data_IF_731452978620
#
_entry.id   IF_731452978620
#
_cell.length_a   1.000
_cell.length_b   1.000
_cell.length_c   1.000
_cell.angle_alpha   90.00
_cell.angle_beta   90.00
_cell.angle_gamma   90.00
#
_symmetry.space_group_name_H-M   'P 1'
#
loop_
_entity.id
_entity.type
_entity.pdbx_description
1 polymer ?
#
# COMPACT_ATOMS: atom_id res chain seq x y z
N UNK A 1 38.52 37.74 -33.53
CA UNK A 1 36.93 36.97 -33.14
C UNK A 1 37.01 35.48 -33.50
N UNK A 2 36.23 34.71 -32.82
CA UNK A 2 35.72 33.54 -32.76
C UNK A 2 36.12 32.42 -32.31
N UNK A 3 37.08 31.92 -31.05
CA UNK A 3 37.25 30.98 -30.43
C UNK A 3 36.67 31.04 -28.97
N UNK A 4 36.68 31.92 -28.41
CA UNK A 4 36.27 31.87 -26.81
C UNK A 4 34.94 31.91 -26.65
N UNK A 5 34.01 32.11 -28.09
CA UNK A 5 32.58 32.00 -27.60
C UNK A 5 31.93 30.75 -27.26
N UNK A 6 32.71 29.63 -27.92
CA UNK A 6 32.06 27.98 -28.19
C UNK A 6 32.22 27.13 -27.01
N UNK A 7 33.27 27.48 -25.74
CA UNK A 7 33.37 26.72 -24.60
C UNK A 7 32.86 27.04 -23.65
N UNK A 8 31.90 28.12 -23.79
CA UNK A 8 30.74 28.86 -22.28
C UNK A 8 29.66 27.82 -23.03
N UNK A 9 29.09 27.43 -24.03
CA UNK A 9 27.41 26.59 -24.52
C UNK A 9 27.63 25.42 -23.70
N UNK A 10 28.35 24.89 -24.02
CA UNK A 10 28.41 23.29 -23.40
C UNK A 10 28.47 22.82 -22.37
N UNK A 11 29.17 24.27 -21.15
CA UNK A 11 29.37 24.08 -19.45
C UNK A 11 27.15 24.46 -19.13
N UNK A 12 26.54 25.14 -20.38
CA UNK A 12 25.10 25.43 -19.28
C UNK A 12 24.30 24.00 -19.56
N UNK A 13 24.13 23.22 -20.78
CA UNK A 13 23.46 22.34 -20.88
C UNK A 13 24.31 20.85 -19.75
N UNK A 14 25.00 20.77 -19.06
CA UNK A 14 25.29 20.06 -18.06
C UNK A 14 24.52 20.10 -16.97
N UNK A 15 23.93 21.21 -16.39
CA UNK A 15 23.33 21.32 -15.56
C UNK A 15 21.60 21.01 -15.42
N UNK A 16 21.43 20.57 -16.34
CA UNK A 16 19.57 19.89 -16.45
C UNK A 16 19.78 18.39 -16.48
N UNK A 17 20.98 17.61 -16.45
CA UNK A 17 20.59 16.20 -15.90
C UNK A 17 19.82 16.36 -15.18
N UNK A 18 18.33 16.21 -14.67
CA UNK A 18 17.06 15.75 -13.86
C UNK A 18 18.06 14.33 -12.96
N UNK A 19 18.19 14.91 -11.79
CA UNK A 19 18.65 14.49 -10.58
C UNK A 19 17.92 13.26 -10.26
N UNK A 20 17.43 12.42 -11.36
CA UNK A 20 16.78 11.21 -10.55
C UNK A 20 17.30 10.52 -9.29
N UNK A 21 16.55 11.68 -8.13
CA UNK A 21 16.24 10.84 -7.05
C UNK A 21 16.41 10.08 -6.88
N UNK A 22 17.67 9.08 -6.26
CA UNK A 22 17.67 7.40 -6.32
C UNK A 22 16.61 7.47 -4.47
N UNK A 23 16.01 6.17 -4.85
CA UNK A 23 14.99 6.37 -3.87
C UNK A 23 15.61 5.90 -2.72
N UNK A 24 17.08 5.63 -2.62
CA UNK A 24 17.81 5.39 -1.32
C UNK A 24 18.13 6.91 -0.67
N UNK A 25 17.87 7.66 -1.05
CA UNK A 25 17.96 9.01 -0.12
C UNK A 25 15.95 9.08 0.47
N UNK A 26 14.74 8.83 -0.17
CA UNK A 26 13.85 8.71 0.07
C UNK A 26 13.24 9.78 -0.14
N UNK A 27 14.07 11.10 -0.43
CA UNK A 27 13.35 12.22 -0.76
C UNK A 27 13.33 12.77 -2.12
N UNK A 28 12.24 13.20 -2.79
CA UNK A 28 11.76 13.29 -3.84
C UNK A 28 11.13 14.80 -4.03
N UNK A 29 11.69 15.74 -4.58
CA UNK A 29 10.62 17.39 -4.79
C UNK A 29 10.74 17.74 -3.60
N UNK A 30 11.59 17.90 -2.96
CA UNK A 30 12.02 18.55 -1.65
C UNK A 30 11.28 17.70 -0.42
N UNK A 31 10.02 16.70 -0.28
CA UNK A 31 9.56 15.69 0.09
C UNK A 31 9.91 14.60 0.80
N UNK A 32 10.00 14.12 1.62
CA UNK A 32 10.77 13.38 2.76
C UNK A 32 9.72 12.07 2.70
N UNK A 33 9.74 10.30 1.97
CA UNK A 33 8.97 9.79 2.10
C UNK A 33 9.57 8.64 2.94
N UNK A 34 10.24 8.77 3.83
CA UNK A 34 11.07 7.84 4.58
C UNK A 34 9.90 7.12 5.75
N UNK A 35 8.61 8.34 5.82
CA UNK A 35 7.61 7.56 7.36
C UNK A 35 6.66 6.27 6.40
N UNK A 36 6.83 6.18 5.30
CA UNK A 36 6.44 4.82 4.05
C UNK A 36 7.45 3.74 4.22
N UNK A 37 8.86 3.79 4.68
CA UNK A 37 9.62 2.50 4.41
C UNK A 37 9.13 1.52 5.96
N UNK A 38 8.90 0.41 5.44
CA UNK A 38 8.46 -0.63 6.90
C UNK A 38 9.71 -1.26 7.18
N UNK A 39 10.68 -0.90 8.26
CA UNK A 39 11.57 -1.40 8.87
C UNK A 39 11.69 -2.89 8.95
N UNK A 40 10.72 -3.48 9.50
CA UNK A 40 10.46 -4.90 9.43
C UNK A 40 9.61 -5.59 9.05
N UNK A 41 8.63 -5.03 8.22
CA UNK A 41 7.96 -5.92 7.44
C UNK A 41 7.57 -5.40 5.46
N UNK A 42 6.88 -5.67 5.16
CA UNK A 42 6.36 -5.04 3.68
C UNK A 42 4.66 -4.89 3.37
N UNK A 43 4.85 -3.72 2.44
CA UNK A 43 3.46 -3.86 2.41
C UNK A 43 3.06 -4.77 0.94
N UNK A 44 1.75 -5.40 0.85
CA UNK A 44 1.35 -6.39 0.20
C UNK A 44 -0.21 -5.87 -0.86
N UNK A 45 -0.52 -6.14 -1.45
CA UNK A 45 -1.71 -6.79 -2.53
C UNK A 45 -1.71 -7.90 -3.34
N UNK A 46 -2.80 -8.21 -3.84
CA UNK A 46 -3.24 -8.95 -4.80
C UNK A 46 -3.23 -7.98 -6.17
N UNK A 47 -2.77 -9.31 -7.15
CA UNK A 47 -3.06 -8.58 -8.51
C UNK A 47 -4.86 -8.71 -8.84
N UNK A 48 -5.36 -7.96 -9.54
CA UNK A 48 -6.96 -7.66 -10.24
C UNK A 48 -7.43 -9.14 -10.34
N UNK A 49 -6.17 -10.15 -11.10
CA UNK A 49 -6.95 -11.39 -11.07
C UNK A 49 -6.64 -12.35 -9.94
N UNK A 50 -6.27 -12.02 -8.81
CA UNK A 50 -6.31 -13.34 -7.99
C UNK A 50 -4.63 -13.93 -7.90
N UNK A 51 -4.70 -14.01 -9.27
CA UNK A 51 -3.08 -14.82 -9.16
C UNK A 51 -2.16 -14.78 -8.50
N UNK A 52 -1.57 -13.60 -8.10
CA UNK A 52 -0.16 -12.97 -8.13
C UNK A 52 -0.58 -12.06 -6.46
N UNK A 53 0.01 -12.63 -5.33
CA UNK A 53 0.72 -11.75 -4.21
C UNK A 53 1.54 -10.71 -4.79
N UNK A 54 1.32 -9.44 -4.20
CA UNK A 54 2.93 -8.90 -4.69
C UNK A 54 3.02 -7.91 -2.75
N UNK A 55 4.54 -7.98 -2.80
CA UNK A 55 5.22 -7.31 -1.63
C UNK A 55 6.06 -6.42 -2.30
N UNK A 56 6.10 -5.29 -1.32
CA UNK A 56 6.79 -4.14 -1.36
C UNK A 56 7.20 -3.21 -0.44
N UNK A 57 8.44 -2.34 -0.33
CA UNK A 57 8.42 -1.21 0.47
C UNK A 57 9.01 0.05 0.03
N UNK A 58 8.70 0.92 0.36
CA UNK A 58 9.06 2.34 -0.32
C UNK A 58 9.94 2.78 0.52
N UNK A 59 11.73 2.83 -0.81
CA UNK A 59 12.59 3.77 -0.71
C UNK A 59 13.64 2.63 -0.25
N UNK A 60 13.52 1.42 0.09
CA UNK A 60 14.02 0.13 0.54
C UNK A 60 13.70 -1.29 0.19
N UNK A 61 14.14 -1.97 0.82
CA UNK A 61 14.50 -3.50 0.55
C UNK A 61 13.09 -4.20 1.04
N UNK A 62 12.25 -5.03 0.53
CA UNK A 62 11.07 -5.78 0.98
C UNK A 62 11.56 -6.89 1.59
N UNK A 63 11.12 -7.17 3.20
CA UNK A 63 11.27 -8.06 4.07
C UNK A 63 10.35 -9.28 3.16
N UNK A 64 10.08 -9.47 2.33
CA UNK A 64 9.39 -10.73 1.83
C UNK A 64 10.01 -11.14 0.77
N UNK A 65 10.86 -10.48 0.26
CA UNK A 65 11.33 -10.72 -0.83
C UNK A 65 12.94 -11.45 -0.38
N UNK A 66 13.37 -12.53 -0.57
CA UNK A 66 14.08 -13.55 -0.19
C UNK A 66 15.64 -13.14 -1.07
N UNK A 67 15.74 -12.38 -1.16
CA UNK A 67 17.45 -11.76 -2.31
C UNK A 67 17.37 -10.25 -1.48
N UNK A 68 18.21 -9.54 -0.84
CA UNK A 68 18.55 -7.96 -0.47
C UNK A 68 18.84 -7.33 -2.24
N UNK A 69 18.49 -6.25 -1.60
CA UNK A 69 18.14 -5.22 -3.29
C UNK A 69 17.58 -5.14 -3.66
N UNK A 70 16.26 -6.01 -3.49
CA UNK A 70 15.12 -5.85 -3.87
C UNK A 70 13.62 -5.05 -3.33
N UNK A 71 13.01 -4.24 -4.15
CA UNK A 71 11.75 -3.20 -3.31
C UNK A 71 10.67 -4.20 -3.54
N UNK A 72 10.74 -4.75 -5.03
CA UNK A 72 9.29 -5.55 -4.88
C UNK A 72 9.31 -6.39 -5.90
N UNK A 73 8.97 -7.87 -5.27
CA UNK A 73 8.90 -9.19 -5.87
C UNK A 73 6.85 -9.63 -5.94
N UNK A 74 6.78 -10.81 -6.35
CA UNK A 74 5.50 -11.22 -6.40
C UNK A 74 5.70 -12.74 -6.16
N UNK A 75 4.39 -13.62 -5.43
CA UNK A 75 4.39 -14.86 -5.85
C UNK A 75 3.05 -15.41 -6.39
N UNK A 76 3.44 -16.33 -6.95
CA UNK A 76 2.35 -17.10 -7.81
C UNK A 76 1.18 -17.90 -6.90
N UNK A 77 0.19 -17.99 -6.67
CA UNK A 77 -0.94 -18.27 -5.64
C UNK A 77 -1.69 -19.47 -6.54
N UNK A 78 -1.24 -19.62 -8.06
CA UNK A 78 -1.71 -20.72 -8.48
C UNK A 78 -0.89 -21.70 -8.88
N UNK A 79 0.11 -22.27 -8.28
CA UNK A 79 0.94 -23.27 -8.50
C UNK A 79 1.16 -23.61 -7.21
N UNK A 80 0.78 -25.12 -7.25
CA UNK A 80 1.19 -26.56 -6.08
C UNK A 80 2.34 -26.16 -5.68
N UNK A 81 2.61 -26.17 -4.73
CA UNK A 81 3.84 -26.03 -3.85
C UNK A 81 4.53 -27.24 -4.28
N UNK A 82 5.56 -27.34 -4.73
CA UNK A 82 6.88 -27.97 -4.95
C UNK A 82 7.45 -27.57 -3.69
N UNK A 83 7.37 -28.55 -3.00
CA UNK A 83 8.57 -28.45 -1.50
C UNK A 83 8.31 -27.37 -0.77
N UNK A 84 7.15 -26.75 -0.46
CA UNK A 84 6.98 -26.02 0.64
C UNK A 84 7.38 -23.97 -0.27
N UNK A 85 7.61 -23.96 -1.73
CA UNK A 85 8.25 -22.78 -2.47
C UNK A 85 7.47 -22.45 -3.37
N UNK A 86 7.08 -21.33 -3.04
CA UNK A 86 5.97 -20.62 -4.16
C UNK A 86 7.26 -19.62 -5.09
N UNK A 87 6.64 -20.05 -6.55
CA UNK A 87 7.38 -19.26 -8.03
C UNK A 87 7.76 -17.75 -7.40
N UNK A 88 8.78 -17.12 -7.02
CA UNK A 88 9.12 -15.83 -6.85
C UNK A 88 9.32 -14.97 -7.95
N UNK A 89 8.83 -14.20 -8.28
CA UNK A 89 8.96 -13.36 -9.09
C UNK A 89 9.81 -11.50 -8.85
N UNK A 90 10.75 -11.42 -8.96
CA UNK A 90 11.55 -9.95 -8.64
C UNK A 90 11.12 -8.89 -9.96
N UNK A 91 10.05 -8.19 -9.42
CA UNK A 91 9.28 -6.86 -9.82
C UNK A 91 9.98 -5.61 -9.90
N UNK A 92 10.93 -5.36 -9.03
CA UNK A 92 11.64 -4.26 -8.40
C UNK A 92 12.79 -4.36 -7.65
N UNK A 93 14.02 -3.43 -8.28
CA UNK A 93 15.45 -3.68 -7.66
C UNK A 93 15.10 -2.36 -6.95
N UNK A 94 15.84 -1.95 -5.79
CA UNK A 94 16.13 -0.76 -4.99
C UNK A 94 17.13 0.40 -5.53
N UNK A 95 17.72 -0.41 -6.18
CA UNK A 95 19.50 0.70 -7.12
C UNK A 95 18.64 0.53 -8.39
N UNK A 96 17.41 0.42 -9.04
CA UNK A 96 16.99 0.40 -10.23
C UNK A 96 15.99 1.56 -10.05
N UNK A 97 15.56 2.23 -9.16
CA UNK A 97 14.31 2.81 -8.73
C UNK A 97 14.52 4.25 -8.76
N UNK A 98 13.45 4.56 -9.35
CA UNK A 98 13.63 5.99 -9.71
C UNK A 98 12.12 6.66 -9.13
N UNK A 99 12.40 8.52 -8.86
CA UNK A 99 10.79 9.19 -8.86
C UNK A 99 10.63 9.95 -9.91
N UNK A 100 9.49 10.31 -10.18
CA UNK A 100 8.76 11.05 -11.08
C UNK A 100 7.31 11.95 -10.71
N UNK A 101 6.94 12.65 -11.82
CA UNK A 101 5.49 12.94 -11.21
C UNK A 101 4.61 13.10 -12.59
N UNK A 102 3.30 12.56 -11.81
CA UNK A 102 2.43 12.29 -13.08
C UNK A 102 1.23 12.68 -12.34
N UNK A 103 0.15 13.41 -13.17
CA UNK A 103 -0.70 14.13 -12.73
C UNK A 103 -0.60 15.15 -11.17
N UNK A 104 0.03 15.36 -11.25
CA UNK A 104 0.92 16.02 -9.75
C UNK A 104 0.95 15.24 -8.69
N UNK A 105 0.76 13.82 -8.77
CA UNK A 105 1.13 13.02 -7.99
C UNK A 105 2.54 12.05 -7.94
N UNK A 106 3.29 11.86 -6.79
CA UNK A 106 4.57 11.27 -6.88
C UNK A 106 4.46 9.91 -7.00
N UNK A 107 5.09 9.22 -8.28
CA UNK A 107 5.24 7.70 -8.60
C UNK A 107 6.67 7.41 -8.39
N UNK A 108 6.62 6.37 -7.78
CA UNK A 108 8.06 5.70 -7.42
C UNK A 108 7.96 4.47 -8.42
N UNK A 109 8.92 4.59 -9.12
CA UNK A 109 9.00 2.98 -9.99
C UNK A 109 10.10 2.52 -9.50
N UNK A 110 10.25 1.02 -9.36
CA UNK A 110 11.50 -0.23 -9.33
C UNK A 110 11.35 -0.72 -10.48
N UNK A 111 12.29 -0.97 -11.18
CA UNK A 111 12.57 -1.46 -12.20
C UNK A 111 13.77 -2.60 -12.11
N UNK A 112 13.47 -4.15 -12.82
CA UNK A 112 14.76 -5.32 -12.74
C UNK A 112 14.62 -5.91 -13.92
N UNK A 113 16.30 -5.81 -14.54
CA UNK A 113 16.53 -7.20 -15.76
C UNK A 113 16.95 -8.62 -15.01
N UNK A 114 16.67 -8.61 -14.02
CA UNK A 114 16.91 -10.57 -13.52
C UNK A 114 15.85 -11.16 -13.36
N UNK A 115 14.84 -10.69 -13.49
CA UNK A 115 14.07 -11.81 -14.22
C UNK A 115 12.77 -10.93 -15.10
N UNK A 116 12.94 -11.21 -16.28
CA UNK A 116 12.65 -10.32 -17.51
C UNK A 116 11.45 -11.11 -18.01
N UNK A 117 10.39 -10.37 -18.92
CA UNK A 117 9.20 -11.01 -18.96
C UNK A 117 9.64 -11.60 -20.22
N UNK A 118 8.63 -12.20 -21.46
CA UNK A 118 8.92 -12.82 -22.60
C UNK A 118 9.08 -11.47 -23.69
N UNK A 119 10.17 -11.70 -24.24
CA UNK A 119 10.56 -10.61 -25.21
C UNK A 119 12.04 -10.09 -24.61
N UNK A 120 12.33 -9.90 -23.18
CA UNK A 120 13.31 -9.45 -22.53
C UNK A 120 12.56 -8.05 -21.95
N UNK A 121 11.59 -8.03 -21.66
CA UNK A 121 11.16 -6.79 -21.13
C UNK A 121 11.03 -6.70 -19.75
N UNK A 122 12.04 -6.03 -19.21
CA UNK A 122 11.99 -5.32 -17.68
C UNK A 122 10.94 -5.82 -17.44
N UNK A 123 10.99 -5.96 -15.68
CA UNK A 123 9.67 -5.82 -14.89
C UNK A 123 9.75 -4.37 -14.57
N UNK A 124 8.61 -4.12 -14.51
CA UNK A 124 8.74 -2.29 -13.89
C UNK A 124 7.57 -2.86 -12.62
N UNK A 125 8.04 -2.30 -11.47
CA UNK A 125 6.63 -1.93 -10.83
C UNK A 125 6.67 -0.20 -10.58
N UNK A 126 5.14 0.53 -10.43
CA UNK A 126 4.76 1.92 -10.25
C UNK A 126 4.17 1.69 -9.20
N UNK A 127 4.62 2.69 -8.02
CA UNK A 127 3.72 2.99 -7.01
C UNK A 127 3.41 4.42 -6.55
N UNK A 128 2.05 4.70 -7.09
CA UNK A 128 1.50 6.28 -7.03
C UNK A 128 1.00 6.64 -5.82
N UNK A 129 1.65 7.38 -5.31
CA UNK A 129 1.76 7.73 -3.79
C UNK A 129 0.38 9.28 -4.19
N UNK A 130 -0.72 9.02 -3.90
CA UNK A 130 -1.81 10.20 -3.46
C UNK A 130 -2.18 10.44 -2.21
N UNK A 131 -1.62 11.83 -2.01
CA UNK A 131 -1.56 12.82 -0.90
C UNK A 131 -3.15 13.03 -0.38
N UNK A 132 -3.59 12.86 0.47
CA UNK A 132 -4.77 13.05 0.91
C UNK A 132 -5.09 13.75 2.63
N UNK A 133 -6.31 14.12 3.01
CA UNK A 133 -6.24 14.20 4.14
C UNK A 133 -6.92 13.27 4.99
N UNK A 134 -6.57 12.15 4.50
CA UNK A 134 -7.03 10.50 5.21
C UNK A 134 -5.64 11.06 5.84
N UNK A 135 -6.10 10.29 7.28
CA UNK A 135 -5.01 10.02 8.21
C UNK A 135 -4.39 8.52 7.99
N UNK A 136 -5.34 7.76 7.19
CA UNK A 136 -4.72 6.17 6.81
C UNK A 136 -4.40 5.87 5.45
N UNK A 137 -3.59 5.05 4.84
CA UNK A 137 -2.85 4.95 3.49
C UNK A 137 -3.35 3.48 3.15
N UNK A 138 -4.37 3.72 2.12
CA UNK A 138 -5.10 3.00 1.48
C UNK A 138 -4.54 2.57 0.43
N UNK A 139 -4.92 1.30 -0.34
CA UNK A 139 -3.38 0.56 -0.81
C UNK A 139 -4.33 -0.64 -2.25
N UNK A 140 -4.40 -0.27 -3.43
CA UNK A 140 -5.15 -0.62 -3.99
C UNK A 140 -4.68 -2.26 -4.61
N UNK A 141 -5.36 -2.55 -5.25
CA UNK A 141 -4.90 -4.07 -5.44
C UNK A 141 -3.88 -3.48 -7.29
N UNK A 142 -2.94 -4.78 -7.13
CA UNK A 142 -2.00 -3.93 -8.25
C UNK A 142 -2.60 -4.59 -9.81
N UNK A 143 -2.65 -3.60 -10.29
CA UNK A 143 -2.52 -4.07 -12.13
C UNK A 143 -1.55 -4.42 -12.74
N UNK A 144 -1.82 -5.33 -13.64
CA UNK A 144 -0.89 -5.98 -14.14
C UNK A 144 -0.73 -5.72 -15.96
N UNK A 145 0.24 -4.59 -16.94
CA UNK A 145 -0.25 -4.98 -18.07
C UNK A 145 1.36 -4.97 -18.77
N UNK A 146 1.58 -5.94 -19.63
CA UNK A 146 2.68 -6.41 -19.96
C UNK A 146 4.15 -5.74 -19.35
N UNK A 147 3.81 -6.56 -17.97
CA UNK A 147 5.24 -6.44 -17.50
C UNK A 147 5.24 -5.37 -16.67
N UNK A 148 4.74 -4.37 -16.54
CA UNK A 148 4.52 -3.53 -15.79
C UNK A 148 3.19 -3.53 -14.92
N UNK A 149 3.51 -3.17 -13.09
CA UNK A 149 2.52 -3.69 -12.22
C UNK A 149 2.31 -2.32 -11.67
N UNK A 150 1.35 -1.97 -11.67
CA UNK A 150 1.16 -0.49 -11.25
C UNK A 150 0.22 -0.74 -9.23
N UNK A 151 0.36 0.26 -8.94
CA UNK A 151 -0.14 -0.04 -7.49
C UNK A 151 -0.26 1.13 -6.80
N UNK A 152 -1.69 2.06 -6.68
CA UNK A 152 -1.88 3.42 -5.38
C UNK A 152 -1.97 3.05 -4.60
N UNK A 153 -1.29 4.18 -3.47
CA UNK A 153 -1.42 4.30 -1.79
C UNK A 153 -1.73 5.84 -1.89
N UNK A 154 -2.77 5.79 -1.02
CA UNK A 154 -3.57 7.38 -0.91
C UNK A 154 -4.07 7.03 0.24
N UNK A 155 -3.10 8.40 0.69
CA UNK A 155 -3.50 8.96 1.77
C UNK A 155 -2.19 10.29 2.70
N UNK A 156 -2.37 9.92 4.21
CA UNK A 156 -1.71 11.36 4.49
C UNK A 156 -0.32 10.99 4.82
N UNK A 157 0.19 9.95 4.50
CA UNK A 157 1.21 9.20 4.97
C UNK A 157 2.05 9.53 3.52
N UNK A 158 1.14 9.18 2.46
CA UNK A 158 1.91 9.59 1.07
C UNK A 158 2.01 10.80 0.30
N UNK A 159 1.15 12.14 1.58
CA UNK A 159 1.77 13.33 1.56
C UNK A 159 3.49 13.98 1.99
N UNK A 160 3.91 12.47 2.99
CA UNK A 160 5.36 12.58 3.15
C UNK A 160 5.72 13.64 4.30
N UNK A 161 6.99 13.39 5.02
CA UNK A 161 7.14 14.21 6.36
C UNK A 161 6.80 15.49 6.45
N UNK A 162 7.84 16.43 5.43
CA UNK A 162 8.07 17.62 5.39
C UNK A 162 7.05 17.99 3.88
N UNK A 163 5.84 17.74 3.56
CA UNK A 163 4.85 18.59 2.71
C UNK A 163 4.50 19.63 3.28
N UNK A 164 4.42 20.61 2.67
CA UNK A 164 3.44 22.30 3.27
C UNK A 164 2.30 21.50 3.85
N UNK A 165 2.50 21.93 5.15
CA UNK A 165 1.28 21.69 6.02
C UNK A 165 -0.27 22.05 5.71
N UNK A 166 -0.38 20.67 5.27
CA UNK A 166 -1.79 20.14 5.34
C UNK A 166 -2.26 20.74 6.76
N UNK A 167 -3.28 21.31 7.10
CA UNK A 167 -3.55 22.24 8.48
C UNK A 167 -4.50 20.95 9.16
N UNK A 168 -3.65 20.37 9.90
CA UNK A 168 -4.33 19.48 10.86
C UNK A 168 -5.36 20.13 12.02
N UNK A 169 -6.33 20.28 11.56
CA UNK A 169 -7.50 20.05 12.68
C UNK A 169 -7.20 18.96 13.36
N UNK A 170 -7.40 19.65 14.69
CA UNK A 170 -7.07 18.95 16.20
C UNK A 170 -8.24 17.80 16.06
N UNK A 171 -7.26 16.37 15.90
CA UNK A 171 -8.36 15.19 15.99
C UNK A 171 -8.13 14.85 17.16
N UNK A 172 -10.13 14.76 17.68
CA UNK A 172 -10.38 14.09 18.69
C UNK A 172 -10.02 12.40 19.33
N UNK A 173 -9.41 12.39 20.69
CA UNK A 173 -9.00 11.37 21.41
C UNK A 173 -10.06 10.22 21.10
N UNK A 174 -9.71 8.80 21.16
CA UNK A 174 -9.69 8.11 20.33
C UNK A 174 -11.02 7.52 19.71
N UNK A 175 -11.62 7.91 18.85
CA UNK A 175 -12.83 7.23 18.11
C UNK A 175 -12.34 6.08 17.58
N UNK A 176 -13.27 5.14 18.08
CA UNK A 176 -13.19 4.04 17.65
C UNK A 176 -14.50 4.12 16.06
N UNK A 177 -13.80 3.72 14.77
CA UNK A 177 -14.42 4.32 13.51
C UNK A 177 -14.70 2.93 12.66
N UNK A 178 -15.85 2.72 12.80
CA UNK A 178 -16.40 1.12 11.71
C UNK A 178 -16.96 1.84 10.33
N UNK A 179 -16.43 1.29 9.27
CA UNK A 179 -16.59 2.41 7.94
C UNK A 179 -17.09 1.06 7.16
N UNK A 180 -17.97 0.90 6.17
CA UNK A 180 -18.35 0.12 4.90
C UNK A 180 -17.67 1.30 3.73
N UNK A 181 -17.14 0.85 2.79
CA UNK A 181 -16.93 1.70 1.49
C UNK A 181 -16.49 0.24 0.52
N UNK A 182 -16.09 0.12 -0.50
CA UNK A 182 -15.87 -0.40 -2.04
C UNK A 182 -15.00 -1.63 -1.27
N UNK A 183 -14.31 -1.12 -1.00
CA UNK A 183 -12.88 -1.87 -0.31
C UNK A 183 -13.44 -2.75 0.92
N UNK A 184 -15.07 -2.87 1.23
CA UNK A 184 -15.00 -3.34 2.69
C UNK A 184 -15.14 -2.68 3.90
N UNK A 185 -15.07 -3.49 4.99
CA UNK A 185 -15.18 -3.48 6.49
C UNK A 185 -14.12 -2.52 6.79
N UNK A 186 -14.34 -1.38 7.47
CA UNK A 186 -12.76 -0.62 7.99
C UNK A 186 -13.35 -0.47 9.29
N UNK A 187 -12.32 -0.80 10.11
CA UNK A 187 -12.13 -0.93 11.55
C UNK A 187 -10.80 0.06 12.01
N UNK A 188 -11.01 0.77 12.84
CA UNK A 188 -9.76 1.59 13.58
C UNK A 188 -10.16 1.67 14.94
N UNK A 189 -9.39 1.50 15.80
CA UNK A 189 -9.14 1.22 17.61
C UNK A 189 -7.74 1.96 17.96
N UNK A 190 -7.61 2.72 19.28
CA UNK A 190 -6.58 2.21 19.77
C UNK A 190 -6.69 1.32 20.43
N UNK A 191 -7.16 0.02 20.66
CA UNK A 191 -7.07 -1.08 21.59
C UNK A 191 -6.96 -2.24 20.19
N UNK A 192 -7.07 -3.22 20.58
CA UNK A 192 -6.57 -4.73 19.87
C UNK A 192 -7.76 -4.45 19.19
N UNK A 193 -7.80 -5.29 17.39
CA UNK A 193 -8.89 -5.82 16.94
C UNK A 193 -8.90 -7.11 16.55
N UNK A 194 -9.92 -7.64 17.05
CA UNK A 194 -10.02 -9.06 16.47
C UNK A 194 -11.33 -9.52 15.48
N UNK A 195 -10.76 -9.96 14.54
CA UNK A 195 -11.90 -10.09 13.24
C UNK A 195 -12.19 -11.65 13.22
N UNK A 196 -13.50 -11.57 13.02
CA UNK A 196 -14.03 -13.34 12.03
C UNK A 196 -14.83 -13.02 10.94
N UNK A 197 -14.99 -14.56 10.48
CA UNK A 197 -15.54 -14.13 9.31
C UNK A 197 -15.77 -15.44 8.43
N UNK A 198 -16.86 -15.41 7.40
CA UNK A 198 -17.20 -16.49 7.11
C UNK A 198 -16.89 -16.30 5.81
N UNK A 199 -16.87 -17.68 4.33
CA UNK A 199 -16.42 -17.09 3.26
C UNK A 199 -15.27 -16.31 2.55
N UNK A 200 -15.13 -16.20 1.46
CA UNK A 200 -14.19 -15.47 0.57
C UNK A 200 -13.74 -14.37 1.59
N UNK A 201 -13.04 -14.00 2.26
CA UNK A 201 -12.64 -12.96 2.56
C UNK A 201 -11.02 -12.58 3.07
N UNK A 202 -10.33 -11.14 2.84
CA UNK A 202 -9.24 -10.78 2.51
C UNK A 202 -9.30 -9.45 3.90
N UNK A 203 -8.45 -9.53 4.70
CA UNK A 203 -8.05 -8.73 5.40
C UNK A 203 -6.15 -7.86 5.50
N UNK A 204 -6.52 -6.92 5.15
CA UNK A 204 -5.41 -5.78 5.64
C UNK A 204 -4.83 -4.90 6.81
N UNK A 205 -3.91 -5.17 7.63
CA UNK A 205 -3.39 -3.93 8.28
C UNK A 205 -2.69 -2.97 7.73
N UNK A 206 -2.15 -1.98 8.64
CA UNK A 206 -0.97 -1.33 8.24
C UNK A 206 0.36 -1.81 8.60
N UNK A 207 0.32 -2.18 9.39
CA UNK A 207 1.77 -3.52 9.72
C UNK A 207 1.62 -4.31 9.51
N UNK A 208 0.42 -5.18 9.33
CA UNK A 208 0.73 -6.30 8.94
C UNK A 208 -0.56 -7.21 7.55
N UNK A 209 0.09 -7.74 6.61
CA UNK A 209 -1.11 -7.84 5.31
C UNK A 209 -1.54 -9.33 5.70
N UNK A 210 -2.80 -9.70 6.15
CA UNK A 210 -3.26 -10.89 6.49
C UNK A 210 -3.79 -11.50 5.59
N UNK A 211 -3.95 -11.93 4.89
CA UNK A 211 -4.69 -12.47 3.82
C UNK A 211 -5.20 -13.36 4.07
N UNK A 212 -6.11 -13.44 4.84
CA UNK A 212 -7.09 -14.64 4.99
C UNK A 212 -8.26 -15.34 4.25
N UNK A 213 -7.59 -15.79 3.15
CA UNK A 213 -8.88 -16.41 2.29
C UNK A 213 -8.82 -17.92 2.86
N UNK A 214 -10.07 -17.76 3.67
CA UNK A 214 -10.20 -19.23 4.10
C UNK A 214 -12.21 -19.32 3.54
N UNK A 215 -12.32 -20.49 2.47
CA UNK A 215 -13.93 -20.83 2.09
C UNK A 215 -14.88 -21.16 3.31
N UNK A 216 -14.42 -21.17 5.04
CA UNK A 216 -15.05 -21.27 5.76
C UNK A 216 -15.25 -20.77 7.30
N UNK A 217 -14.38 -20.22 7.78
CA UNK A 217 -14.24 -19.99 9.00
C UNK A 217 -12.68 -19.14 9.40
N UNK A 218 -12.48 -18.07 9.25
CA UNK A 218 -11.33 -17.49 9.91
C UNK A 218 -11.71 -16.45 11.43
N UNK A 219 -10.60 -16.18 11.87
CA UNK A 219 -10.53 -15.74 12.78
C UNK A 219 -8.56 -15.11 13.10
N UNK A 220 -8.85 -13.78 13.16
CA UNK A 220 -7.48 -13.14 13.40
C UNK A 220 -7.36 -11.82 14.34
N UNK A 221 -5.95 -11.62 15.32
CA UNK A 221 -6.19 -10.87 16.00
C UNK A 221 -5.32 -9.68 15.82
N UNK A 222 -5.15 -8.80 15.27
CA UNK A 222 -4.31 -7.31 15.26
C UNK A 222 -4.20 -6.48 16.66
N UNK A 223 -3.06 -6.53 17.06
CA UNK A 223 -2.39 -5.21 17.97
C UNK A 223 -2.19 -3.59 17.08
N UNK A 224 -2.32 -3.87 15.41
CA UNK A 224 -2.61 -2.48 14.54
C UNK A 224 -3.90 -1.81 14.86
N UNK A 225 -3.59 -0.43 15.32
CA UNK A 225 -4.60 0.43 14.84
C UNK A 225 -5.84 0.42 14.09
N UNK A 226 -5.72 -0.36 12.68
CA UNK A 226 -6.40 -0.18 12.18
C UNK A 226 -6.69 -1.41 11.13
N UNK A 227 -7.61 -1.94 10.35
CA UNK A 227 -7.59 -3.28 9.66
C UNK A 227 -8.77 -2.50 8.44
N UNK A 228 -8.99 -3.44 7.12
CA UNK A 228 -9.39 -3.50 6.39
C UNK A 228 -9.54 -4.58 5.72
N UNK A 229 -10.80 -5.28 5.79
CA UNK A 229 -11.33 -6.30 5.28
C UNK A 229 -12.57 -6.09 4.60
N UNK A 230 -11.92 -6.85 3.26
CA UNK A 230 -13.26 -7.41 2.08
C UNK A 230 -14.16 -8.65 2.18
N UNK A 231 -15.07 -8.63 2.18
CA UNK A 231 -15.90 -9.96 2.07
C UNK A 231 -17.18 -9.66 2.82
N UNK A 232 -18.37 -10.68 2.78
CA UNK A 232 -19.73 -10.59 2.78
C UNK A 232 -20.05 -11.03 4.48
N UNK A 233 -19.61 -11.59 4.96
CA UNK A 233 -19.76 -11.71 6.19
C UNK A 233 -18.25 -11.71 7.25
N UNK A 234 -18.47 -10.42 7.53
CA UNK A 234 -17.11 -9.79 8.29
C UNK A 234 -17.58 -9.21 9.88
N UNK A 235 -16.71 -9.98 11.06
CA UNK A 235 -16.90 -9.32 12.52
C UNK A 235 -15.70 -9.08 12.56
N UNK A 236 -15.22 -7.71 13.20
CA UNK A 236 -14.61 -6.98 14.12
C UNK A 236 -14.85 -6.75 15.52
N UNK A 237 -14.48 -6.67 15.98
CA UNK A 237 -14.50 -6.30 17.51
C UNK A 237 -12.97 -5.61 18.15
N UNK A 238 -13.22 -4.27 18.96
CA UNK A 238 -12.35 -3.67 19.53
C UNK A 238 -12.99 -3.45 20.64
N UNK A 239 -12.65 -3.36 21.42
CA UNK A 239 -12.85 -2.86 22.99
C UNK A 239 -13.93 -3.48 23.50
N UNK A 240 -14.88 -1.99 23.28
CA UNK A 240 -16.39 -1.99 23.47
C UNK A 240 -17.44 -1.70 22.54
N UNK A 241 -16.64 -2.29 20.90
CA UNK A 241 -17.58 -1.60 19.67
C UNK A 241 -16.92 -3.18 19.03
N UNK A 242 -18.09 -3.65 18.33
CA UNK A 242 -18.13 -4.83 17.37
C UNK A 242 -18.83 -4.06 15.70
N UNK A 243 -17.86 -3.76 14.69
CA UNK A 243 -18.14 -3.46 13.60
C UNK A 243 -18.38 -5.00 12.65
N UNK A 244 -19.74 -5.05 12.01
CA UNK A 244 -20.24 -6.27 11.20
C UNK A 244 -20.79 -5.71 9.74
N UNK A 245 -20.30 -6.46 8.73
CA UNK A 245 -21.22 -6.83 7.28
C UNK A 245 -22.11 -7.38 8.15
N UNK A 246 -23.32 -7.08 7.03
CA UNK A 246 -24.54 -7.99 6.96
C UNK A 246 -25.34 -7.57 5.93
N UNK A 247 -24.78 -8.37 4.80
CA UNK A 247 -25.18 -8.25 3.18
C UNK A 247 -26.87 -8.13 2.82
N UNK A 248 -27.19 -8.66 3.69
CA UNK A 248 -28.66 -8.58 3.98
C UNK A 248 -29.35 -7.06 4.19
N UNK A 249 -29.11 -6.27 4.58
CA UNK A 249 -29.51 -5.12 5.26
C UNK A 249 -28.69 -3.86 4.51
N UNK A 250 -29.85 -3.21 4.04
CA UNK A 250 -30.12 -1.61 2.86
C UNK A 250 -28.30 -0.81 3.08
N UNK A 251 -27.70 -0.91 4.13
CA UNK A 251 -26.61 -0.25 4.53
C UNK A 251 -24.98 -0.86 4.40
N UNK A 252 -25.85 -2.06 4.42
CA UNK A 252 -24.98 -3.47 4.81
C UNK A 252 -23.76 -3.21 6.13
N UNK A 253 -23.26 -1.90 6.84
CA UNK A 253 -22.91 -2.08 8.11
C UNK A 253 -23.56 -2.17 9.11
N UNK A 254 -22.87 -2.83 10.04
CA UNK A 254 -23.62 -2.76 11.60
C UNK A 254 -22.44 -2.17 12.85
N UNK A 255 -23.25 -1.66 13.72
CA UNK A 255 -22.14 -1.25 14.78
C UNK A 255 -22.68 -1.63 16.12
N UNK A 256 -22.34 -2.57 16.79
CA UNK A 256 -22.75 -2.99 17.97
C UNK A 256 -24.37 -3.39 17.81
N UNK A 257 -24.70 -4.24 16.64
CA UNK A 257 -25.62 -4.56 16.29
C UNK A 257 -26.90 -3.66 15.53
N UNK A 258 -26.60 -2.24 15.53
CA UNK A 258 -27.56 -1.20 15.16
C UNK A 258 -27.11 -0.99 13.45
N UNK A 259 -27.87 -1.27 12.88
CA UNK A 259 -27.84 -0.40 11.37
C UNK A 259 -27.71 0.95 11.11
N UNK A 260 -26.65 1.04 10.49
CA UNK A 260 -25.97 2.27 10.69
C UNK A 260 -25.70 2.79 9.04
N UNK A 261 -25.74 3.95 8.97
CA UNK A 261 -25.20 4.69 7.06
C UNK A 261 -23.98 4.79 6.87
N UNK A 262 -23.92 4.65 5.89
CA UNK A 262 -22.32 4.41 5.35
C UNK A 262 -21.65 5.35 5.85
N UNK A 263 -20.30 5.20 6.85
CA UNK A 263 -19.48 5.75 7.21
C UNK A 263 -19.99 6.51 9.11
N UNK A 264 -20.47 5.42 9.70
CA UNK A 264 -20.50 5.60 11.25
C UNK A 264 -19.54 6.22 12.03
N UNK A 265 -19.10 7.31 12.99
CA UNK A 265 -18.21 7.48 13.97
C UNK A 265 -18.74 6.77 15.67
N UNK A 266 -17.99 5.90 15.76
CA UNK A 266 -18.69 5.85 17.26
C UNK A 266 -17.69 6.58 18.06
N UNK A 267 -17.60 7.39 18.79
CA UNK A 267 -16.92 8.24 19.90
C UNK A 267 -17.71 7.38 21.87
N UNK A 268 -16.40 6.37 21.92
CA UNK A 268 -16.78 6.07 23.49
C UNK A 268 -16.10 7.30 24.49
N UNK A 269 -16.76 8.03 24.75
CA UNK A 269 -16.34 8.78 25.91
C UNK A 269 -16.81 7.49 27.02
N UNK A 270 -15.57 7.13 27.38
CA UNK A 270 -15.00 7.20 29.23
C UNK A 270 -14.64 8.36 29.45
#
# INVERSE_FOLDING_TARGET
>A
MNKFLLTFITFIFLSLVNSQQSPNSCTYNGIDYSNLFLSNSSYTSNSTDGKYTYYWNICGESKKCLNTGFSVCSYDNSVIILNGIHPLYLSGSVDQGSFRTVNGNTVLIYSTNAFPCSNYIYRQTEITLICSNSSFLYISDVYETKCRYTVTMTGLAACGINAPNVTNSPTPSPQIVCKLNDYGLFVNSTSPISCTGIGQTKCHTVTDSLSVSSSDYFTFETSSGSIQCLGDNIECTTANVKCSIDPSSYYGLKVNGKETKLNHYYSSSN
#
